data_IF_780190134954
#
_entry.id   IF_780190134954
#
_cell.length_a   1.000
_cell.length_b   1.000
_cell.length_c   1.000
_cell.angle_alpha   90.00
_cell.angle_beta   90.00
_cell.angle_gamma   90.00
#
_symmetry.space_group_name_H-M   'P 1'
#
loop_
_entity.id
_entity.type
_entity.pdbx_description
1 polymer ?
#
# COMPACT_ATOMS: atom_id res chain seq x y z
N UNK A 1 9.11 8.93 38.88
CA UNK A 1 9.54 8.29 37.99
C UNK A 1 8.86 7.07 36.77
N UNK A 2 8.21 7.99 36.03
CA UNK A 2 7.35 6.71 35.30
C UNK A 2 7.78 5.77 34.48
N UNK A 3 7.49 4.41 34.99
CA UNK A 3 8.17 3.24 33.83
C UNK A 3 7.23 2.43 32.53
N UNK A 4 7.82 3.68 31.40
CA UNK A 4 7.14 3.39 30.34
C UNK A 4 7.54 1.90 30.07
N UNK A 5 6.10 1.76 29.68
CA UNK A 5 5.65 -0.11 29.62
C UNK A 5 6.54 -0.54 28.54
N UNK A 6 7.27 -1.07 28.89
CA UNK A 6 8.21 -2.11 27.14
C UNK A 6 7.31 -2.76 26.51
N UNK A 7 5.90 -2.50 26.10
CA UNK A 7 5.56 -3.17 24.57
C UNK A 7 6.81 -3.46 23.46
N UNK A 8 7.90 -3.66 24.05
CA UNK A 8 8.81 -4.10 23.28
C UNK A 8 8.91 -5.54 22.19
N UNK A 9 7.70 -6.17 21.64
CA UNK A 9 7.73 -7.81 21.63
C UNK A 9 7.35 -7.63 20.67
N UNK A 10 8.06 -8.44 19.78
CA UNK A 10 7.61 -9.09 18.47
C UNK A 10 6.57 -9.44 18.11
N UNK A 11 5.50 -9.32 17.10
CA UNK A 11 4.30 -9.18 17.00
C UNK A 11 3.77 -10.69 16.26
N UNK A 12 4.71 -11.54 16.07
CA UNK A 12 4.79 -12.36 14.81
C UNK A 12 3.77 -13.82 16.48
N UNK A 13 4.17 -13.35 17.48
CA UNK A 13 3.01 -14.20 18.61
C UNK A 13 3.53 -14.09 19.65
N UNK A 14 2.19 -14.40 20.62
CA UNK A 14 2.51 -13.82 21.79
C UNK A 14 3.64 -14.48 22.59
N UNK A 15 3.94 -15.30 22.18
CA UNK A 15 5.32 -16.66 22.74
C UNK A 15 6.86 -16.05 22.52
N UNK A 16 6.35 -14.71 21.74
CA UNK A 16 8.24 -14.19 20.92
C UNK A 16 8.41 -13.30 21.78
N UNK A 17 9.72 -13.43 22.64
CA UNK A 17 10.16 -12.72 23.66
C UNK A 17 11.31 -11.39 23.12
N UNK A 18 11.52 -11.85 21.59
CA UNK A 18 12.96 -10.88 21.00
C UNK A 18 12.45 -9.80 20.64
N UNK A 19 13.73 -9.14 20.81
CA UNK A 19 13.16 -7.58 20.42
C UNK A 19 13.44 -7.68 19.07
N UNK A 20 12.63 -6.29 18.71
CA UNK A 20 12.36 -5.79 17.28
C UNK A 20 13.50 -5.82 16.00
N UNK A 21 13.26 -5.84 15.44
CA UNK A 21 14.07 -5.57 14.28
C UNK A 21 14.23 -3.90 13.95
N UNK A 22 15.77 -3.82 13.33
CA UNK A 22 15.62 -2.04 13.54
C UNK A 22 15.68 -1.39 11.39
N UNK A 23 15.60 -0.91 11.26
CA UNK A 23 15.76 -0.77 9.90
C UNK A 23 16.54 0.43 9.68
N UNK A 24 17.03 0.35 7.80
CA UNK A 24 18.02 1.12 7.95
C UNK A 24 17.80 2.75 8.55
N UNK A 25 16.53 2.80 8.26
CA UNK A 25 16.05 4.50 8.80
C UNK A 25 15.78 4.72 10.38
N UNK A 26 16.80 3.48 11.12
CA UNK A 26 16.75 3.70 12.37
C UNK A 26 15.31 2.96 13.41
N UNK A 27 14.30 3.30 12.61
CA UNK A 27 12.78 2.71 12.85
C UNK A 27 12.63 1.02 13.20
N UNK A 28 11.95 0.60 14.22
CA UNK A 28 11.77 -0.43 14.99
C UNK A 28 10.78 -1.01 13.63
N UNK A 29 11.09 -2.48 13.14
CA UNK A 29 10.01 -3.27 12.93
C UNK A 29 9.28 -3.58 13.51
N UNK A 30 7.83 -4.26 13.19
CA UNK A 30 6.86 -4.55 14.49
C UNK A 30 7.29 -6.65 14.67
N UNK A 31 7.95 -6.21 14.04
CA UNK A 31 8.64 -7.92 14.10
C UNK A 31 10.06 -8.13 14.10
N UNK A 32 10.76 -9.49 15.09
CA UNK A 32 12.04 -9.17 15.43
C UNK A 32 12.81 -10.05 13.87
N UNK A 33 14.20 -10.19 13.78
CA UNK A 33 14.55 -10.30 12.60
C UNK A 33 14.20 -11.19 11.70
N UNK A 34 13.70 -12.62 12.93
CA UNK A 34 13.79 -13.94 12.56
C UNK A 34 12.73 -13.90 11.83
N UNK A 35 11.61 -13.74 12.51
CA UNK A 35 10.33 -13.46 12.22
C UNK A 35 9.33 -12.36 10.89
N UNK A 36 10.61 -11.37 10.83
CA UNK A 36 10.66 -10.41 9.44
C UNK A 36 11.29 -11.67 8.28
N UNK A 37 11.92 -12.29 8.33
CA UNK A 37 12.21 -12.87 7.05
C UNK A 37 11.53 -13.81 6.91
N UNK A 38 11.23 -14.35 8.18
CA UNK A 38 10.22 -15.76 7.69
C UNK A 38 8.88 -15.18 6.64
N UNK A 39 8.73 -14.08 7.16
CA UNK A 39 7.41 -13.28 6.41
C UNK A 39 7.75 -13.35 5.71
N UNK A 40 8.77 -13.00 4.85
CA UNK A 40 8.91 -11.96 3.66
C UNK A 40 9.46 -13.00 3.32
N UNK A 41 9.73 -14.51 3.40
CA UNK A 41 10.50 -15.86 2.73
C UNK A 41 8.91 -16.40 2.29
N UNK A 42 8.29 -16.49 2.98
CA UNK A 42 6.70 -16.63 3.13
C UNK A 42 5.85 -16.09 1.70
N UNK A 43 6.33 -14.61 1.84
CA UNK A 43 5.70 -14.00 0.74
C UNK A 43 6.26 -14.31 -0.25
N UNK A 44 7.42 -14.18 -0.86
CA UNK A 44 8.38 -14.56 -2.00
C UNK A 44 7.71 -15.67 -2.45
N UNK A 45 7.36 -16.88 -1.83
CA UNK A 45 7.03 -18.17 -1.84
C UNK A 45 5.45 -18.06 -2.17
N UNK A 46 4.52 -17.07 -1.80
CA UNK A 46 3.76 -17.13 -2.45
C UNK A 46 3.33 -16.48 -3.55
N UNK A 47 4.34 -15.32 -4.01
CA UNK A 47 4.26 -14.90 -5.14
C UNK A 47 4.98 -15.74 -6.44
N UNK A 48 5.73 -16.80 -6.31
CA UNK A 48 6.16 -17.72 -6.86
C UNK A 48 5.39 -18.71 -7.77
N UNK A 49 4.42 -18.72 -6.55
CA UNK A 49 3.81 -19.72 -6.97
C UNK A 49 2.54 -19.13 -7.62
N UNK A 50 2.03 -18.00 -8.19
CA UNK A 50 1.26 -17.12 -8.42
C UNK A 50 1.57 -17.46 -9.72
N UNK A 51 0.39 -17.94 -10.47
CA UNK A 51 0.30 -18.55 -12.03
C UNK A 51 -0.17 -16.30 -12.44
N UNK A 52 1.35 -16.59 -13.59
CA UNK A 52 1.15 -15.11 -14.51
C UNK A 52 -0.33 -15.38 -15.19
N UNK A 53 -1.24 -13.78 -14.65
CA UNK A 53 -2.87 -13.68 -15.77
C UNK A 53 -2.20 -13.95 -16.97
N UNK A 54 -2.68 -14.50 -17.83
CA UNK A 54 -3.08 -14.57 -18.66
C UNK A 54 -4.34 -13.67 -19.77
N UNK A 55 -3.93 -12.46 -20.25
CA UNK A 55 -5.28 -11.79 -20.95
C UNK A 55 -4.91 -11.88 -21.83
N UNK A 56 -6.15 -11.72 -22.91
CA UNK A 56 -6.05 -11.70 -24.12
C UNK A 56 -6.16 -10.39 -24.68
N UNK A 57 -5.31 -9.71 -25.79
CA UNK A 57 -4.59 -8.56 -26.29
C UNK A 57 -5.27 -7.70 -26.11
N UNK A 58 -6.77 -7.36 -26.23
CA UNK A 58 -7.47 -6.58 -25.99
C UNK A 58 -8.54 -6.10 -24.70
N UNK A 59 -8.17 -7.60 -24.07
CA UNK A 59 -8.92 -7.89 -23.14
C UNK A 59 -8.45 -6.73 -21.72
N UNK A 60 -9.31 -6.23 -20.77
CA UNK A 60 -8.64 -5.55 -19.50
C UNK A 60 -7.73 -6.30 -18.81
N UNK A 61 -6.56 -4.97 -17.84
CA UNK A 61 -5.96 -5.99 -17.41
C UNK A 61 -6.55 -6.09 -15.54
N UNK A 62 -7.41 -5.40 -15.34
CA UNK A 62 -8.00 -5.52 -14.08
C UNK A 62 -7.67 -6.44 -13.52
N UNK A 63 -6.90 -6.51 -11.86
CA UNK A 63 -6.54 -7.21 -11.13
C UNK A 63 -7.65 -8.38 -10.95
N UNK A 64 -8.76 -8.36 -11.34
CA UNK A 64 -10.29 -9.40 -11.21
C UNK A 64 -10.28 -10.44 -12.40
N UNK A 65 -9.43 -10.30 -13.27
CA UNK A 65 -9.79 -10.91 -14.69
C UNK A 65 -11.22 -10.65 -15.47
N UNK A 66 -11.27 -9.41 -15.65
CA UNK A 66 -12.19 -8.16 -16.43
C UNK A 66 -12.12 -9.26 -18.11
N UNK A 67 -13.43 -9.17 -18.44
CA UNK A 67 -13.18 -9.53 -19.51
C UNK A 67 -13.82 -8.50 -20.94
N UNK A 68 -14.41 -7.15 -20.23
CA UNK A 68 -14.36 -6.61 -21.21
C UNK A 68 -12.86 -5.83 -22.17
N UNK A 69 -13.49 -5.69 -23.33
CA UNK A 69 -12.30 -4.35 -23.94
C UNK A 69 -11.60 -3.80 -23.36
N UNK A 70 -10.18 -3.25 -23.55
CA UNK A 70 -9.20 -2.01 -23.02
C UNK A 70 -10.15 -0.68 -24.13
N UNK A 71 -9.93 0.19 -23.09
CA UNK A 71 -10.69 1.86 -23.68
C UNK A 71 -9.20 2.33 -24.53
N UNK A 72 -10.18 3.35 -25.72
CA UNK A 72 -8.82 3.52 -26.66
C UNK A 72 -9.04 5.52 -25.84
N UNK A 73 -7.27 5.52 -26.09
CA UNK A 73 -7.26 7.06 -25.41
C UNK A 73 -7.03 7.57 -26.95
N UNK A 74 -7.69 9.79 -26.62
CA UNK A 74 -7.55 10.54 -27.71
C UNK A 74 -6.43 10.15 -28.67
N UNK A 75 -5.20 9.54 -28.39
CA UNK A 75 -4.06 9.49 -29.77
C UNK A 75 -4.30 8.11 -30.10
N UNK A 76 -5.47 7.59 -30.10
CA UNK A 76 -5.50 6.62 -30.50
C UNK A 76 -4.97 4.74 -30.05
N UNK A 77 -4.30 5.17 -28.97
CA UNK A 77 -3.83 4.06 -28.25
C UNK A 77 -4.58 3.35 -27.08
N UNK A 78 -4.29 1.76 -27.28
CA UNK A 78 -4.95 1.14 -26.09
C UNK A 78 -4.88 1.51 -24.41
N UNK A 79 -5.74 2.21 -23.90
CA UNK A 79 -5.73 2.13 -22.19
C UNK A 79 -5.23 0.66 -21.40
N UNK A 80 -4.73 0.17 -20.37
CA UNK A 80 -4.11 -1.35 -19.68
C UNK A 80 -5.78 -1.19 -19.89
N UNK A 81 -6.68 -0.73 -19.45
CA UNK A 81 -8.12 -1.06 -18.33
C UNK A 81 -8.98 -0.82 -19.21
N UNK A 82 -10.16 -1.65 -19.18
CA UNK A 82 -11.35 -0.52 -19.89
C UNK A 82 -12.24 0.58 -19.10
N UNK A 83 -13.12 1.55 -19.64
CA UNK A 83 -13.44 2.24 -19.53
C UNK A 83 -14.14 2.62 -17.67
N UNK A 84 -14.81 1.55 -17.75
CA UNK A 84 -15.38 1.41 -16.08
C UNK A 84 -14.45 1.22 -15.11
N UNK A 85 -13.18 0.60 -15.63
CA UNK A 85 -11.79 0.56 -14.49
C UNK A 85 -11.55 1.70 -14.48
N UNK A 86 -11.28 2.41 -15.65
CA UNK A 86 -10.47 3.48 -16.14
C UNK A 86 -10.81 4.30 -15.02
N UNK A 87 -12.19 4.56 -15.22
CA UNK A 87 -13.48 6.01 -14.96
C UNK A 87 -12.98 5.80 -12.68
N UNK A 88 -13.57 4.21 -12.55
CA UNK A 88 -13.53 4.22 -11.29
C UNK A 88 -11.95 4.14 -10.25
N UNK A 89 -10.78 4.25 -11.21
CA UNK A 89 -9.46 4.55 -10.68
C UNK A 89 -9.08 6.41 -10.55
N UNK A 90 -10.23 6.52 -11.75
CA UNK A 90 -9.71 8.49 -11.31
C UNK A 90 -10.49 8.82 -10.27
N UNK A 91 -11.62 8.23 -9.98
CA UNK A 91 -12.54 8.11 -9.05
C UNK A 91 -11.51 8.31 -7.67
N UNK A 92 -11.15 7.30 -7.38
CA UNK A 92 -10.57 6.65 -6.80
C UNK A 92 -9.61 7.96 -6.05
N UNK A 93 -8.75 8.39 -7.30
CA UNK A 93 -7.53 9.20 -7.48
C UNK A 93 -7.90 10.68 -7.04
N UNK A 94 -9.16 11.23 -7.49
CA UNK A 94 -10.03 12.37 -7.68
C UNK A 94 -10.01 12.77 -5.61
N UNK A 95 -10.84 11.55 -5.07
CA UNK A 95 -10.80 11.72 -3.74
C UNK A 95 -9.85 11.36 -2.89
N UNK A 96 -8.54 10.68 -3.40
CA UNK A 96 -7.96 10.31 -2.52
C UNK A 96 -6.84 11.91 -2.58
N UNK A 97 -7.08 12.74 -3.86
CA UNK A 97 -6.57 13.93 -3.82
C UNK A 97 -7.08 15.20 -3.13
N UNK A 98 -8.43 15.24 -2.78
CA UNK A 98 -9.54 15.96 -2.16
C UNK A 98 -9.15 15.63 -0.77
N UNK A 99 -9.01 14.36 -0.07
CA UNK A 99 -8.24 14.32 1.28
C UNK A 99 -7.04 14.44 1.44
N UNK A 100 -5.91 14.81 0.69
CA UNK A 100 -5.04 15.41 0.91
C UNK A 100 -4.85 17.08 0.89
N UNK A 101 -5.97 17.97 -0.01
CA UNK A 101 -5.93 19.10 -0.13
C UNK A 101 -6.54 19.31 1.37
N UNK A 102 -7.59 18.69 1.57
CA UNK A 102 -8.12 19.47 2.99
C UNK A 102 -6.96 19.38 4.04
N UNK A 103 -6.14 18.09 4.23
CA UNK A 103 -5.25 17.91 5.35
C UNK A 103 -4.22 18.75 5.08
N UNK A 104 -3.96 19.32 4.01
CA UNK A 104 -2.54 20.29 3.62
C UNK A 104 -3.60 21.88 4.13
N UNK A 105 -4.55 22.25 4.00
CA UNK A 105 -5.48 23.11 4.35
C UNK A 105 -5.43 23.28 5.90
N UNK A 106 -5.90 22.27 6.64
CA UNK A 106 -5.56 22.23 8.06
C UNK A 106 -4.23 22.14 8.58
N UNK A 107 -3.58 21.97 8.13
CA UNK A 107 -2.04 21.60 8.67
C UNK A 107 -1.41 23.22 8.59
N UNK A 108 -1.63 24.02 7.37
CA UNK A 108 -1.51 25.21 6.93
C UNK A 108 -2.04 26.10 8.54
N UNK A 109 -3.57 26.28 8.64
CA UNK A 109 -4.20 26.50 9.70
C UNK A 109 -3.40 26.37 11.26
N UNK A 110 -3.02 25.28 11.13
CA UNK A 110 -2.38 25.04 12.58
C UNK A 110 -0.90 25.43 12.79
N UNK A 111 -0.94 25.93 11.46
CA UNK A 111 1.08 26.65 11.47
C UNK A 111 0.96 27.97 11.70
N UNK A 112 -0.19 28.48 11.32
CA UNK A 112 -0.45 30.24 11.18
C UNK A 112 -1.14 30.38 12.59
N UNK A 113 -1.95 29.39 13.52
CA UNK A 113 -2.15 29.73 14.79
C UNK A 113 -1.19 29.85 15.83
N UNK A 114 -0.41 29.05 15.46
CA UNK A 114 0.60 29.09 16.64
C UNK A 114 1.92 30.18 17.15
N UNK A 115 1.52 31.45 16.47
CA UNK A 115 2.52 32.49 15.95
C UNK A 115 1.77 33.65 16.55
N UNK A 116 1.55 33.86 17.65
CA UNK A 116 0.72 34.94 18.38
C UNK A 116 1.24 34.36 19.69
#
# INVERSE_FOLDING_TARGET
MAKKSERGGCTYSSKCKKALDIKDDGTAHSMCKKHWNYKVAKLRERRSKRIPRTFAPFQCQYPGGCKKERSIKLNGDRHWLCELHWERQNALARERYKRRSIKYDDSNQTHSDTRQ
#
